data_IF_267926801602
#
_entry.id   IF_267926801602
#
_cell.length_a   1.000
_cell.length_b   1.000
_cell.length_c   1.000
_cell.angle_alpha   90.00
_cell.angle_beta   90.00
_cell.angle_gamma   90.00
#
_symmetry.space_group_name_H-M   'P 1'
#
loop_
_entity.id
_entity.type
_entity.pdbx_description
1 polymer ?
#
# COMPACT_ATOMS: atom_id res chain seq x y z
N UNK A 1 8.77 14.47 5.05
CA UNK A 1 7.90 13.11 4.79
C UNK A 1 7.96 13.24 2.93
N UNK A 2 8.86 11.97 2.63
CA UNK A 2 9.12 11.55 1.77
C UNK A 2 8.03 11.43 0.83
N UNK A 3 7.97 12.23 -0.54
CA UNK A 3 7.30 11.73 -1.10
C UNK A 3 7.75 11.38 -2.60
N UNK A 4 7.22 10.33 -3.07
CA UNK A 4 7.98 9.52 -4.17
C UNK A 4 6.87 9.04 -5.41
N UNK A 5 7.28 8.70 -6.65
CA UNK A 5 6.52 9.08 -7.91
C UNK A 5 6.00 7.20 -7.60
N UNK A 6 5.22 6.80 -7.94
CA UNK A 6 4.46 5.45 -8.22
C UNK A 6 5.44 4.46 -8.21
N UNK A 7 6.63 4.78 -9.58
CA UNK A 7 6.79 3.30 -9.29
C UNK A 7 8.05 2.69 -8.31
N UNK A 8 8.57 3.93 -7.79
CA UNK A 8 9.32 4.26 -6.13
C UNK A 8 8.65 3.38 -5.16
N UNK A 9 7.54 3.70 -5.06
CA UNK A 9 6.51 2.96 -4.06
C UNK A 9 6.18 1.66 -4.47
N UNK A 10 6.37 0.84 -5.95
CA UNK A 10 5.88 -0.08 -6.16
C UNK A 10 7.21 -0.99 -5.46
N UNK A 11 7.97 -0.53 -6.85
CA UNK A 11 9.69 -0.93 -6.03
C UNK A 11 10.08 -0.94 -4.78
N UNK A 12 9.07 -0.44 -4.02
CA UNK A 12 10.27 -0.25 -2.48
C UNK A 12 9.25 -1.16 -1.56
N UNK A 13 7.50 -1.16 -2.08
CA UNK A 13 7.28 -2.19 -1.42
C UNK A 13 7.39 -3.58 -1.75
N UNK A 14 7.81 -4.28 -3.16
CA UNK A 14 8.55 -5.43 -3.78
C UNK A 14 9.63 -5.86 -2.93
N UNK A 15 10.58 -4.97 -2.63
CA UNK A 15 11.58 -5.00 -1.74
C UNK A 15 11.04 -5.44 -0.23
N UNK A 16 9.68 -5.05 0.09
CA UNK A 16 9.84 -6.20 1.34
C UNK A 16 8.34 -6.84 1.37
N UNK A 17 8.71 -7.73 0.22
CA UNK A 17 7.60 -8.81 0.33
C UNK A 17 6.20 -8.66 -0.51
N UNK A 18 5.72 -7.04 -0.80
CA UNK A 18 4.75 -6.86 -0.58
C UNK A 18 4.26 -6.70 -2.11
N UNK A 19 3.75 -7.46 -2.77
CA UNK A 19 3.01 -7.26 -4.23
C UNK A 19 1.95 -6.35 -3.78
N UNK A 20 2.07 -4.59 -5.07
CA UNK A 20 1.34 -4.28 -5.46
C UNK A 20 0.96 -3.49 -7.04
N UNK A 21 0.65 -3.07 -7.30
CA UNK A 21 0.02 -2.29 -8.74
C UNK A 21 -0.15 -1.55 -8.59
N UNK A 22 0.41 0.10 -9.82
CA UNK A 22 0.34 1.10 -9.86
C UNK A 22 -1.53 1.53 -9.91
N UNK A 23 -2.71 0.82 -10.32
CA UNK A 23 -3.80 0.35 -10.19
C UNK A 23 -4.31 0.25 -8.85
N UNK A 24 -4.04 -0.69 -8.23
CA UNK A 24 -4.23 -1.07 -6.74
C UNK A 24 -3.85 0.44 -6.06
N UNK A 25 -2.76 1.12 -5.75
CA UNK A 25 -2.13 2.61 -5.82
C UNK A 25 -3.55 3.64 -5.92
N UNK A 26 -4.07 3.99 -7.15
CA UNK A 26 -4.59 4.99 -7.89
C UNK A 26 -6.14 4.76 -7.11
N UNK A 27 -6.60 3.12 -6.94
CA UNK A 27 -7.88 3.09 -6.30
C UNK A 27 -7.68 3.60 -4.64
N UNK A 28 -6.72 3.29 -4.31
CA UNK A 28 -6.91 3.22 -3.09
C UNK A 28 -6.61 5.43 -2.93
N UNK A 29 -5.86 5.99 -3.33
CA UNK A 29 -6.07 7.40 -3.64
C UNK A 29 -7.39 7.94 -3.84
N UNK A 30 -8.18 7.25 -5.18
CA UNK A 30 -9.52 7.58 -5.19
C UNK A 30 -10.39 7.18 -4.28
N UNK A 31 -10.03 6.17 -3.16
CA UNK A 31 -11.35 5.98 -2.38
C UNK A 31 -11.08 6.54 -0.82
N UNK A 32 -9.93 7.54 -0.98
CA UNK A 32 -9.47 8.00 0.66
C UNK A 32 -8.43 7.90 1.57
N UNK A 33 -8.07 6.08 0.75
CA UNK A 33 -7.45 5.46 1.75
C UNK A 33 -5.37 5.90 2.20
N UNK A 34 -5.37 6.65 1.26
CA UNK A 34 -3.98 7.41 0.86
C UNK A 34 -4.14 8.74 0.39
N UNK A 35 -3.11 9.46 0.39
CA UNK A 35 -3.14 10.67 0.04
C UNK A 35 -1.60 10.76 -1.09
N UNK A 36 -1.89 11.84 -2.08
CA UNK A 36 -1.11 12.11 -3.09
C UNK A 36 -0.77 13.66 -3.48
N UNK A 37 0.15 14.13 -3.13
CA UNK A 37 0.36 15.58 -3.39
C UNK A 37 0.88 15.52 -5.08
N UNK A 38 1.43 16.93 -5.26
CA UNK A 38 2.03 16.90 -6.49
C UNK A 38 3.39 16.63 -6.48
N UNK A 39 4.20 16.45 -5.36
CA UNK A 39 5.62 15.80 -5.17
C UNK A 39 5.28 14.13 -5.41
N UNK A 40 4.01 13.53 -5.05
CA UNK A 40 4.09 12.17 -5.70
C UNK A 40 3.12 11.39 -3.94
N UNK A 41 3.29 10.30 -3.62
CA UNK A 41 2.61 9.59 -2.93
C UNK A 41 3.86 9.65 -1.49
N UNK A 42 3.03 9.93 -0.09
CA UNK A 42 3.90 9.75 0.92
C UNK A 42 3.84 7.48 0.91
N UNK A 43 5.42 7.28 0.58
CA UNK A 43 5.72 6.35 1.02
C UNK A 43 5.39 5.67 2.39
N UNK A 44 5.08 6.05 3.48
CA UNK A 44 5.14 5.85 4.77
C UNK A 44 3.59 5.57 5.24
N UNK A 45 2.54 6.31 4.32
CA UNK A 45 1.17 5.96 4.56
C UNK A 45 1.02 4.96 3.42
N UNK A 46 1.38 4.41 2.58
CA UNK A 46 0.98 3.48 1.45
C UNK A 46 1.72 2.19 2.61
N UNK A 47 2.78 2.13 3.07
CA UNK A 47 3.51 0.78 3.52
C UNK A 47 2.46 0.47 5.18
N UNK A 48 2.32 1.67 6.06
CA UNK A 48 1.29 1.17 6.97
C UNK A 48 -0.04 0.89 5.97
N UNK A 49 -0.66 1.55 5.45
CA UNK A 49 -1.99 0.85 4.93
C UNK A 49 -1.64 -0.51 4.09
N UNK A 50 -0.75 -0.79 3.41
CA UNK A 50 -0.47 -2.04 3.17
C UNK A 50 -0.24 -3.12 4.41
N UNK A 51 0.54 -3.07 4.85
CA UNK A 51 0.43 -3.75 6.02
C UNK A 51 -0.53 -3.83 6.36
N UNK A 52 -1.45 -2.75 7.05
CA UNK A 52 -2.64 -3.23 8.14
C UNK A 52 -3.69 -4.13 7.11
N UNK A 53 -3.43 -4.32 5.91
CA UNK A 53 -4.59 -5.01 5.15
C UNK A 53 -3.64 -6.22 5.07
N UNK A 54 -2.41 -6.43 5.13
CA UNK A 54 -2.00 -7.58 4.82
C UNK A 54 -2.18 -8.84 6.39
N UNK A 55 -2.30 -7.90 7.45
CA UNK A 55 -2.28 -8.23 8.78
C UNK A 55 -3.59 -8.60 8.81
N UNK A 56 -4.68 -8.03 8.30
CA UNK A 56 -6.42 -8.60 8.36
C UNK A 56 -6.35 -9.51 7.04
N UNK A 57 -5.73 -9.67 6.39
CA UNK A 57 -5.75 -11.00 5.33
C UNK A 57 -5.46 -11.95 6.08
N UNK A 58 -3.98 -11.98 6.58
CA UNK A 58 -3.90 -12.83 7.28
C UNK A 58 -4.57 -13.57 8.59
N UNK A 59 -5.33 -12.55 9.11
CA UNK A 59 -6.47 -12.80 10.64
C UNK A 59 -7.51 -13.58 9.24
N UNK A 60 -8.31 -12.91 8.89
CA UNK A 60 -9.27 -13.37 7.82
C UNK A 60 -8.90 -14.69 7.20
N UNK A 61 -7.82 -15.15 6.78
CA UNK A 61 -7.17 -16.38 5.95
C UNK A 61 -7.00 -17.53 7.40
N UNK A 62 -5.98 -17.22 8.84
CA UNK A 62 -6.92 -17.79 10.03
C UNK A 62 -7.59 -18.26 10.28
N UNK A 63 -8.82 -17.26 10.59
CA UNK A 63 -10.03 -17.11 11.03
C UNK A 63 -10.98 -18.36 10.13
N UNK A 64 -11.29 -18.49 8.55
CA UNK A 64 -11.37 -19.71 7.89
C UNK A 64 -10.93 -21.14 8.26
N UNK A 65 -10.25 -21.24 9.09
CA UNK A 65 -9.70 -22.64 9.20
C UNK A 65 -9.49 -23.19 10.16
N UNK A 66 -10.75 -22.60 10.75
CA UNK A 66 -11.41 -23.66 12.21
C UNK A 66 -12.53 -23.85 12.27
#
# INVERSE_FOLDING_TARGET
MKRVPVDLVILTLAQSGLRVTARQIRNWKLRGHITRTDDGYDLAEIRAYVRGRADLRVIVDAAQAG
#
